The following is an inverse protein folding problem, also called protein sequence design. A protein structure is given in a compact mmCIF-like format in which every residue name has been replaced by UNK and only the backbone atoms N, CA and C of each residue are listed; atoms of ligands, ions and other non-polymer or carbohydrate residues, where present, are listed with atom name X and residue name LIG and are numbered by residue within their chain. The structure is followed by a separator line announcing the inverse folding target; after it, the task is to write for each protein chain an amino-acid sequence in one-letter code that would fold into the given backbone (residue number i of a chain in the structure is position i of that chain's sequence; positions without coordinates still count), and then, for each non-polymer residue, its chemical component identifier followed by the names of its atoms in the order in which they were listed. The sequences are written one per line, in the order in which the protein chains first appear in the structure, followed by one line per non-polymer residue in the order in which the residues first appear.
data_IF_485494469205
#
_entry.id   IF_485494469205
#
_cell.length_a   1.000
_cell.length_b   1.000
_cell.length_c   1.000
_cell.angle_alpha   90.00
_cell.angle_beta   90.00
_cell.angle_gamma   90.00
#
_symmetry.space_group_name_H-M   'P 1'
#
loop_
_entity.id
_entity.type
_entity.pdbx_description
1 polymer ?
#
# COMPACT_ATOMS: atom_id res chain seq x y z
N UNK A 1 11.03 -11.49 6.25
CA UNK A 1 11.42 -10.61 5.21
C UNK A 1 10.79 -9.22 5.09
N UNK A 2 11.31 -7.91 4.88
CA UNK A 2 10.97 -6.75 5.08
C UNK A 2 11.52 -6.25 3.63
N UNK A 3 10.30 -5.81 2.51
CA UNK A 3 10.32 -5.35 1.59
C UNK A 3 9.83 -4.11 2.05
N UNK A 4 9.83 -2.67 1.44
CA UNK A 4 10.27 -1.62 2.38
C UNK A 4 9.92 -0.39 1.12
N UNK A 5 9.41 0.75 0.71
CA UNK A 5 9.55 1.94 -0.33
C UNK A 5 8.85 3.09 0.74
N UNK A 6 8.67 4.19 0.63
CA UNK A 6 8.61 5.64 0.52
C UNK A 6 7.27 5.21 1.30
N UNK A 7 6.52 4.91 1.09
CA UNK A 7 5.11 4.36 1.14
C UNK A 7 4.20 3.19 1.03
N UNK A 8 5.06 1.80 1.19
CA UNK A 8 4.62 -0.03 1.14
C UNK A 8 5.52 -0.39 2.26
N UNK A 9 5.08 -0.85 3.00
CA UNK A 9 6.28 -1.69 3.75
C UNK A 9 4.93 -3.35 3.43
N UNK A 10 5.74 -4.15 3.11
CA UNK A 10 5.49 -5.52 2.54
C UNK A 10 6.40 -6.37 4.11
N UNK A 11 5.34 -7.38 4.87
CA UNK A 11 5.90 -7.88 5.97
C UNK A 11 5.13 -9.70 5.60
N UNK A 12 6.71 -10.40 5.57
CA UNK A 12 5.83 -11.86 5.69
C UNK A 12 5.75 -12.61 7.47
N UNK A 13 4.78 -12.45 8.00
CA UNK A 13 4.94 -13.05 9.22
C UNK A 13 4.44 -14.34 9.33
N UNK A 14 5.83 -15.29 10.34
CA UNK A 14 5.01 -16.22 10.46
C UNK A 14 5.01 -16.46 12.30
N UNK A 15 3.91 -17.33 12.17
CA UNK A 15 3.37 -17.22 13.67
C UNK A 15 4.47 -18.74 14.58
N UNK A 16 5.40 -18.52 15.99
CA UNK A 16 5.82 -19.47 16.03
C UNK A 16 5.32 -20.57 16.66
N UNK A 17 3.84 -19.87 17.00
CA UNK A 17 3.17 -21.32 18.26
C UNK A 17 2.36 -22.23 16.83
N UNK A 18 2.35 -21.40 15.74
CA UNK A 18 1.63 -22.42 14.44
C UNK A 18 2.58 -21.88 13.07
N UNK A 19 3.55 -22.44 12.83
CA UNK A 19 4.28 -22.03 11.92
C UNK A 19 3.57 -22.69 10.26
N UNK A 20 3.39 -23.60 10.07
CA UNK A 20 2.15 -23.78 9.40
C UNK A 20 1.26 -22.16 8.68
N UNK A 21 1.52 -21.65 9.38
CA UNK A 21 0.21 -20.39 9.15
C UNK A 21 1.25 -19.37 8.88
N UNK A 22 1.11 -18.58 8.05
CA UNK A 22 2.33 -17.39 7.23
C UNK A 22 1.10 -16.26 6.85
N UNK A 23 1.03 -15.22 7.22
CA UNK A 23 0.36 -14.06 6.69
C UNK A 23 1.54 -13.18 6.05
N UNK A 24 0.65 -12.47 4.91
CA UNK A 24 1.51 -11.13 4.31
C UNK A 24 0.78 -10.44 4.81
N UNK A 25 1.77 -9.12 5.29
CA UNK A 25 0.94 -8.02 6.04
C UNK A 25 1.65 -7.02 5.19
N UNK A 26 0.41 -5.98 4.62
CA UNK A 26 1.01 -4.69 3.62
C UNK A 26 0.50 -3.66 4.73
N UNK A 27 1.17 -2.31 4.73
CA UNK A 27 0.82 -1.46 5.32
C UNK A 27 1.27 -0.41 3.86
N UNK A 28 0.56 0.72 3.95
CA UNK A 28 0.62 1.66 2.79
C UNK A 28 0.27 3.02 3.42
N UNK A 29 1.03 3.96 3.18
CA UNK A 29 1.35 5.17 3.72
C UNK A 29 0.93 6.35 2.41
N UNK A 30 -0.40 6.68 2.21
CA UNK A 30 -0.62 7.37 1.25
C UNK A 30 0.50 8.44 0.98
N UNK A 31 1.00 9.12 0.30
CA UNK A 31 2.02 10.51 -0.14
C UNK A 31 1.52 12.21 0.66
N UNK A 32 2.19 12.18 1.92
CA UNK A 32 1.78 13.86 2.73
C UNK A 32 2.81 14.77 1.74
N UNK A 33 1.74 15.66 0.93
CA UNK A 33 1.91 16.95 0.53
C UNK A 33 0.95 18.11 1.18
N UNK A 34 1.61 18.97 1.02
CA UNK A 34 0.75 20.15 2.05
C UNK A 34 0.73 21.01 0.12
N UNK A 35 -0.51 21.16 -0.29
CA UNK A 35 -0.84 22.06 -1.20
C UNK A 35 -1.83 23.26 -0.76
N UNK A 36 -1.07 24.75 -0.74
CA UNK A 36 -1.52 25.66 -0.55
C UNK A 36 -2.05 26.48 -1.79
N UNK A 37 -3.55 26.33 -1.48
CA UNK A 37 -4.30 27.33 -2.90
C UNK A 37 -4.45 28.45 -2.63
N UNK A 38 -3.48 29.69 -1.27
CA UNK A 38 -3.79 30.88 -0.57
C UNK A 38 -2.30 31.61 -2.10
N UNK A 39 -1.43 30.46 -2.14
CA UNK A 39 -0.32 31.06 -2.70
C UNK A 39 -0.84 31.26 -4.20
N UNK A 40 -0.80 32.49 -5.25
CA UNK A 40 -0.18 32.57 -6.32
C UNK A 40 0.23 31.31 -7.04
N UNK A 41 -0.24 30.32 -7.49
CA UNK A 41 0.65 29.17 -7.46
C UNK A 41 1.77 29.21 -9.70
N UNK A 42 2.29 29.40 -9.30
CA UNK A 42 3.16 28.75 -10.26
C UNK A 42 2.74 27.65 -11.60
N UNK A 43 3.07 27.54 -12.73
CA UNK A 43 3.02 26.51 -13.41
C UNK A 43 3.62 25.01 -12.99
N UNK A 44 4.47 25.34 -12.25
CA UNK A 44 4.67 24.06 -11.49
C UNK A 44 4.60 23.83 -10.48
N UNK A 45 3.82 24.58 -9.64
CA UNK A 45 3.00 24.32 -8.92
C UNK A 45 1.71 23.28 -8.31
N UNK A 46 1.13 23.57 -10.19
CA UNK A 46 -0.22 23.28 -10.28
C UNK A 46 0.22 21.69 -10.56
N UNK A 47 1.43 21.53 -11.38
CA UNK A 47 1.91 20.43 -11.81
C UNK A 47 2.23 19.24 -10.75
N UNK A 48 2.44 20.29 -9.52
CA UNK A 48 2.44 19.26 -8.67
C UNK A 48 1.47 18.84 -7.75
N UNK A 49 0.34 19.18 -8.00
CA UNK A 49 -0.60 19.27 -7.57
C UNK A 49 -1.00 17.58 -8.08
N UNK A 50 -1.47 17.80 -8.98
CA UNK A 50 -1.65 16.83 -9.97
C UNK A 50 -1.29 15.75 -10.20
N UNK A 51 0.55 15.52 -10.01
CA UNK A 51 1.06 14.60 -9.78
C UNK A 51 0.45 14.05 -8.39
N UNK A 52 0.78 14.95 -7.61
CA UNK A 52 0.11 14.62 -6.40
C UNK A 52 -1.38 13.72 -6.38
N UNK A 53 -2.17 14.18 -6.97
CA UNK A 53 -3.82 13.29 -7.79
C UNK A 53 -3.28 11.60 -7.75
N UNK A 54 -2.57 12.10 -9.42
CA UNK A 54 -2.36 10.90 -9.60
C UNK A 54 -1.73 9.40 -8.96
N UNK A 55 -0.31 10.20 -8.16
CA UNK A 55 0.49 9.42 -7.07
C UNK A 55 -0.57 8.68 -6.12
N UNK A 56 -1.43 9.36 -5.83
CA UNK A 56 -2.50 9.08 -4.49
C UNK A 56 -3.74 7.91 -5.32
N UNK A 57 -4.24 8.34 -6.44
CA UNK A 57 -4.85 7.16 -7.64
C UNK A 57 -4.42 5.90 -7.76
N UNK A 58 -2.80 5.89 -8.02
CA UNK A 58 -2.11 4.85 -8.38
C UNK A 58 -1.91 3.85 -6.32
N UNK A 59 -1.95 4.54 -5.59
CA UNK A 59 -1.48 3.69 -4.25
C UNK A 59 -3.40 3.08 -3.69
N UNK A 60 -4.18 4.21 -4.63
CA UNK A 60 -5.98 3.61 -4.10
C UNK A 60 -5.61 1.95 -4.91
N UNK A 61 -5.56 2.09 -6.20
CA UNK A 61 -5.48 0.99 -7.49
C UNK A 61 -4.91 0.03 -6.35
N UNK A 62 -3.73 0.25 -6.34
CA UNK A 62 -2.45 -0.93 -5.44
C UNK A 62 -3.48 -1.63 -4.20
N UNK A 63 -4.12 -0.48 -3.40
CA UNK A 63 -5.21 -1.38 -2.40
C UNK A 63 -6.43 -1.91 -2.85
N UNK A 64 -6.74 -1.96 -4.27
CA UNK A 64 -7.82 -2.34 -4.83
C UNK A 64 -7.18 -3.67 -5.51
N UNK A 65 -6.29 -4.16 -6.09
CA UNK A 65 -5.61 -4.78 -6.56
C UNK A 65 -5.29 -6.00 -5.78
N UNK A 66 -4.79 -5.44 -4.29
CA UNK A 66 -4.59 -6.46 -3.50
C UNK A 66 -5.88 -7.12 -2.85
N UNK A 67 -6.74 -6.61 -2.79
CA UNK A 67 -8.10 -7.21 -2.33
C UNK A 67 -8.62 -7.81 -3.71
N UNK A 68 -8.61 -7.50 -4.73
CA UNK A 68 -8.97 -8.78 -5.67
C UNK A 68 -8.05 -9.89 -5.77
N UNK A 69 -6.64 -9.83 -5.35
CA UNK A 69 -5.73 -11.13 -4.94
C UNK A 69 -6.20 -11.36 -3.81
N UNK A 70 -6.89 -11.43 -3.03
CA UNK A 70 -7.78 -11.99 -1.52
C UNK A 70 -7.44 -11.06 -0.55
N UNK A 71 -6.44 -10.07 -0.30
CA UNK A 71 -6.09 -9.57 1.23
C UNK A 71 -7.37 -8.66 1.08
N UNK A 72 -7.77 -9.06 2.57
CA UNK A 72 -8.60 -8.01 3.71
C UNK A 72 -7.53 -6.62 4.04
N UNK A 73 -8.46 -5.62 3.33
CA UNK A 73 -8.36 -4.44 3.73
C UNK A 73 -9.38 -3.91 4.65
N UNK A 74 -7.79 -3.23 5.66
CA UNK A 74 -8.62 -2.58 6.74
C UNK A 74 -7.62 -0.71 6.76
N UNK A 75 -8.16 -0.40 7.52
CA UNK A 75 -7.54 1.48 7.98
C UNK A 75 -7.11 1.46 9.65
N UNK A 76 -6.09 1.21 9.86
CA UNK A 76 -4.96 1.16 11.02
C UNK A 76 -5.19 2.38 12.07
N UNK A 77 -5.00 3.70 11.19
CA UNK A 77 -5.30 5.05 11.68
C UNK A 77 -5.96 6.00 11.05
N UNK A 78 -6.39 6.61 12.10
CA UNK A 78 -7.42 7.98 11.41
C UNK A 78 -6.80 8.95 10.26
N UNK A 79 -5.04 8.90 10.42
CA UNK A 79 -3.88 9.47 9.35
C UNK A 79 -4.11 9.00 8.37
N UNK A 80 -4.81 7.85 7.70
CA UNK A 80 -5.05 6.95 6.64
C UNK A 80 -4.21 6.28 6.30
N UNK A 81 -3.61 5.58 6.95
CA UNK A 81 -2.79 4.21 7.17
C UNK A 81 -3.64 3.25 6.88
N UNK A 82 -3.32 2.61 5.13
CA UNK A 82 -4.20 1.27 5.37
C UNK A 82 -3.25 -0.17 5.41
N UNK A 83 -3.72 -0.65 5.57
CA UNK A 83 -3.48 -2.29 6.54
C UNK A 83 -3.77 -3.22 4.97
N UNK A 84 -3.60 -3.98 4.47
CA UNK A 84 -3.93 -5.59 3.56
C UNK A 84 -3.60 -6.68 3.85
N UNK A 85 -3.95 -7.54 4.75
CA UNK A 85 -3.60 -8.56 5.29
C UNK A 85 -4.23 -10.20 4.43
N UNK A 86 -3.27 -10.61 3.91
CA UNK A 86 -3.03 -12.02 3.04
C UNK A 86 -2.81 -13.11 4.15
N UNK A 87 -3.77 -14.10 4.91
CA UNK A 87 -3.62 -15.57 5.34
C UNK A 87 -3.20 -16.67 4.13
N UNK A 88 -1.96 -17.22 4.40
CA UNK A 88 -1.37 -18.29 3.40
C UNK A 88 -1.77 -19.32 3.92
N UNK A 89 -2.22 -20.44 3.05
CA UNK A 89 -2.04 -21.80 3.51
C UNK A 89 -2.11 -22.65 2.28
N UNK A 90 -0.70 -22.97 2.84
CA UNK A 90 0.32 -23.95 0.94
C UNK A 90 0.94 -23.37 1.04
N UNK A 91 1.34 -23.36 -0.71
CA UNK A 91 2.31 -22.72 -1.24
C UNK A 91 1.13 -21.34 -2.42
N UNK A 92 2.33 -20.37 -1.74
CA UNK A 92 1.30 -19.49 -2.49
C UNK A 92 1.43 -19.29 -4.36
N UNK A 93 0.71 -19.09 -5.60
CA UNK A 93 0.88 -18.93 -6.62
C UNK A 93 1.76 -17.70 -7.15
N UNK A 94 2.66 -17.83 -8.31
CA UNK A 94 3.18 -16.64 -8.72
C UNK A 94 2.80 -15.31 -8.67
N UNK A 95 1.33 -15.61 -8.91
CA UNK A 95 0.57 -14.05 -9.37
C UNK A 95 0.28 -13.62 -8.43
N UNK A 96 0.07 -14.19 -7.32
CA UNK A 96 0.68 -13.48 -5.88
C UNK A 96 1.77 -12.07 -5.90
N UNK A 97 3.00 -12.54 -6.39
CA UNK A 97 4.05 -11.95 -6.31
C UNK A 97 3.81 -10.99 -7.54
N UNK A 98 3.21 -11.41 -8.49
CA UNK A 98 2.58 -9.96 -9.42
C UNK A 98 2.02 -8.74 -8.80
N UNK A 99 1.09 -9.35 -7.78
CA UNK A 99 0.16 -8.64 -7.31
C UNK A 99 0.63 -7.62 -6.09
N UNK A 100 1.68 -8.08 -4.90
CA UNK A 100 2.44 -7.24 -4.21
C UNK A 100 3.17 -6.41 -4.88
N UNK A 101 3.91 -6.39 -5.99
CA UNK A 101 4.62 -5.13 -6.58
C UNK A 101 4.37 -3.46 -5.95
N UNK A 102 4.88 -2.71 -5.65
CA UNK A 102 4.25 -1.54 -5.24
C UNK A 102 4.44 -0.19 -6.34
N UNK A 103 3.13 0.74 -6.39
CA UNK A 103 3.03 1.43 -7.96
C UNK A 103 4.99 2.11 -7.68
#
# INVERSE_FOLDING_TARGET
MLVETAWVKIMVVRYQVAPKICTIEIEVSLPNCIIDPTIPSTATKKEKARKFINDNINHLNYLLRLQKAGFSLGILSTEGIWSAVLKISGDPDEKLFENLLPP
#
